data_IF_770837000380
#
_entry.id   IF_770837000380
#
_cell.length_a   1.000
_cell.length_b   1.000
_cell.length_c   1.000
_cell.angle_alpha   90.00
_cell.angle_beta   90.00
_cell.angle_gamma   90.00
#
_symmetry.space_group_name_H-M   'P 1'
#
loop_
_entity.id
_entity.type
_entity.pdbx_description
1 polymer ?
#
# COMPACT_ATOMS: atom_id res chain seq x y z
N UNK A 1 -0.48 12.99 -12.98
CA UNK A 1 -1.83 13.15 -12.49
C UNK A 1 -2.05 12.64 -11.36
N UNK A 2 -3.32 12.18 -11.03
CA UNK A 2 -4.07 11.41 -9.70
C UNK A 2 -4.72 10.32 -10.45
N UNK A 3 -4.52 8.90 -10.03
CA UNK A 3 -5.55 7.80 -10.39
C UNK A 3 -6.25 7.11 -9.17
N UNK A 4 -7.88 7.21 -9.34
CA UNK A 4 -8.28 6.74 -8.48
C UNK A 4 -9.00 5.46 -9.00
N UNK A 5 -8.76 4.44 -8.33
CA UNK A 5 -9.17 3.07 -8.81
C UNK A 5 -10.24 2.54 -8.40
N UNK A 6 -11.75 2.77 -8.22
CA UNK A 6 -12.74 2.60 -7.59
C UNK A 6 -13.24 0.99 -8.05
N UNK A 7 -13.43 0.20 -6.89
CA UNK A 7 -13.28 -1.06 -6.70
C UNK A 7 -14.87 -1.21 -6.65
N UNK A 8 -16.22 -0.43 -6.49
CA UNK A 8 -16.99 -0.49 -5.57
C UNK A 8 -17.70 -1.89 -4.77
N UNK A 9 -16.45 -1.70 -3.96
CA UNK A 9 -16.62 -2.84 -2.36
C UNK A 9 -16.95 -2.82 -1.18
N UNK A 10 -16.42 -1.12 -0.86
CA UNK A 10 -16.82 -0.62 0.23
C UNK A 10 -18.40 0.44 -0.20
N UNK A 11 -19.14 0.39 0.75
CA UNK A 11 -20.24 1.53 0.83
C UNK A 11 -20.14 2.51 0.70
N UNK A 12 -18.86 3.11 1.03
CA UNK A 12 -18.66 4.50 1.03
C UNK A 12 -17.42 4.80 -0.22
N UNK A 13 -17.30 4.07 -1.25
CA UNK A 13 -16.45 4.19 -2.32
C UNK A 13 -16.79 4.96 -2.79
N UNK A 14 -18.33 5.53 -3.66
CA UNK A 14 -18.48 6.83 -4.55
C UNK A 14 -18.03 8.10 -3.47
N UNK A 15 -18.01 8.37 -1.45
CA UNK A 15 -18.04 9.45 -1.12
C UNK A 15 -16.77 9.38 -1.09
N UNK A 16 -15.46 8.40 -1.03
CA UNK A 16 -14.13 8.40 -1.78
C UNK A 16 -13.98 9.04 -2.62
N UNK A 17 -14.16 8.46 -3.73
CA UNK A 17 -14.34 9.42 -4.80
C UNK A 17 -14.23 10.51 -5.05
N UNK A 18 -15.65 11.12 -4.68
CA UNK A 18 -15.86 12.46 -4.50
C UNK A 18 -14.79 13.94 -3.53
N UNK A 19 -14.29 13.01 -2.28
CA UNK A 19 -13.02 13.59 -1.30
C UNK A 19 -12.31 13.79 -2.64
N UNK A 20 -11.57 13.00 -3.11
CA UNK A 20 -10.37 12.72 -4.27
C UNK A 20 -10.46 13.74 -5.40
N UNK A 21 -11.76 13.42 -5.74
CA UNK A 21 -12.30 14.75 -6.85
C UNK A 21 -11.88 16.05 -6.30
N UNK A 22 -12.83 16.55 -5.05
CA UNK A 22 -12.56 17.69 -4.42
C UNK A 22 -11.27 18.39 -4.07
N UNK A 23 -10.40 17.30 -3.51
CA UNK A 23 -9.11 17.46 -3.19
C UNK A 23 -7.98 18.03 -4.67
N UNK A 24 -7.84 17.05 -5.77
CA UNK A 24 -7.26 17.30 -6.67
C UNK A 24 -7.70 18.08 -7.99
N UNK A 25 -8.62 18.79 -7.07
CA UNK A 25 -9.43 20.53 -8.43
C UNK A 25 -8.76 21.52 -6.98
N UNK A 26 -8.85 21.20 -5.90
CA UNK A 26 -8.42 22.30 -5.07
C UNK A 26 -6.80 22.47 -5.17
N UNK A 27 -5.67 21.16 -5.45
CA UNK A 27 -4.57 21.66 -6.03
C UNK A 27 -4.26 21.39 -7.09
N UNK A 28 -5.15 21.67 -8.02
CA UNK A 28 -4.98 21.72 -9.36
C UNK A 28 -4.48 20.41 -9.99
N UNK A 29 -4.24 19.37 -9.30
CA UNK A 29 -3.73 18.20 -9.61
C UNK A 29 -4.68 17.19 -11.03
N UNK A 30 -4.00 17.55 -11.63
CA UNK A 30 -5.04 16.67 -12.73
C UNK A 30 -5.80 15.60 -12.33
N UNK A 31 -6.94 14.90 -12.62
CA UNK A 31 -7.47 13.57 -11.93
C UNK A 31 -8.32 12.55 -12.66
N UNK A 32 -7.79 11.70 -12.44
CA UNK A 32 -8.97 10.12 -13.53
C UNK A 32 -9.23 9.12 -12.38
N UNK A 33 -10.48 9.02 -12.65
CA UNK A 33 -10.88 7.80 -12.30
C UNK A 33 -11.17 6.52 -12.49
N UNK A 34 -11.50 5.25 -12.64
CA UNK A 34 -11.51 3.94 -12.91
C UNK A 34 -12.02 3.41 -12.13
N UNK A 35 -13.09 2.92 -12.91
CA UNK A 35 -14.32 1.77 -12.27
C UNK A 35 -14.08 0.50 -12.49
N UNK A 36 -13.58 -0.48 -11.63
CA UNK A 36 -13.03 -1.49 -11.73
C UNK A 36 -14.39 -2.87 -11.36
N UNK A 37 -14.37 -3.43 -12.26
CA UNK A 37 -15.33 -4.96 -11.97
C UNK A 37 -14.42 -5.78 -11.48
N UNK A 38 -14.18 -6.05 -10.23
CA UNK A 38 -13.92 -7.38 -9.05
C UNK A 38 -14.37 -8.33 -9.40
N UNK A 39 -14.19 -9.29 -10.37
CA UNK A 39 -14.50 -10.95 -10.41
C UNK A 39 -14.19 -12.17 -9.37
N UNK A 40 -14.68 -12.77 -8.70
CA UNK A 40 -14.29 -13.49 -7.81
C UNK A 40 -14.00 -15.04 -8.57
N UNK A 41 -12.62 -14.88 -8.87
CA UNK A 41 -12.01 -15.93 -9.58
C UNK A 41 -11.18 -16.89 -8.49
N UNK A 42 -12.06 -17.36 -7.40
CA UNK A 42 -11.82 -18.27 -6.33
C UNK A 42 -10.50 -18.01 -5.55
N UNK A 43 -9.78 -17.01 -5.95
CA UNK A 43 -8.40 -16.17 -5.02
C UNK A 43 -8.98 -15.08 -3.74
N UNK A 44 -10.34 -15.03 -3.67
CA UNK A 44 -10.59 -14.14 -2.83
C UNK A 44 -10.37 -12.66 -3.58
N UNK A 45 -11.73 -11.97 -2.19
CA UNK A 45 -12.34 -10.84 -3.45
C UNK A 45 -10.94 -9.82 -3.09
N UNK A 46 -9.83 -9.63 -1.87
CA UNK A 46 -8.80 -8.78 -1.86
C UNK A 46 -7.61 -9.05 -3.39
N UNK A 47 -7.48 -10.35 -3.47
CA UNK A 47 -6.41 -11.07 -4.48
C UNK A 47 -7.52 -10.20 -6.13
N UNK A 48 -8.31 -10.30 -6.09
CA UNK A 48 -9.42 -9.98 -7.01
C UNK A 48 -9.03 -8.66 -7.52
N UNK A 49 -9.66 -7.93 -6.03
CA UNK A 49 -9.63 -6.25 -6.30
C UNK A 49 -7.92 -5.47 -6.47
N UNK A 50 -7.30 -6.59 -5.81
CA UNK A 50 -5.81 -6.53 -6.47
C UNK A 50 -5.50 -6.24 -7.67
N UNK A 51 -5.53 -7.58 -8.64
CA UNK A 51 -5.67 -7.63 -9.80
C UNK A 51 -6.01 -6.70 -10.75
N UNK A 52 -7.59 -6.45 -10.46
CA UNK A 52 -8.56 -4.95 -11.17
C UNK A 52 -7.34 -4.02 -10.74
N UNK A 53 -6.85 -3.38 -10.13
CA UNK A 53 -6.09 -2.27 -9.45
C UNK A 53 -4.49 -2.64 -10.46
N UNK A 54 -4.40 -3.52 -10.64
CA UNK A 54 -3.00 -3.49 -10.74
C UNK A 54 -2.77 -3.26 -12.59
N UNK A 55 -4.43 -3.91 -13.28
CA UNK A 55 -4.66 -3.85 -14.22
C UNK A 55 -4.91 -2.28 -14.77
N UNK A 56 -6.10 -1.49 -13.76
CA UNK A 56 -6.30 -0.64 -13.69
C UNK A 56 -4.84 0.76 -14.69
N UNK A 57 -3.38 0.56 -13.07
CA UNK A 57 -1.86 0.80 -13.45
C UNK A 57 -1.48 0.73 -14.77
N UNK A 58 -1.34 -0.39 -15.52
CA UNK A 58 -1.54 -1.00 -16.46
C UNK A 58 -1.59 -0.20 -18.10
N UNK A 59 -3.26 -0.18 -17.78
CA UNK A 59 -3.71 1.10 -18.54
C UNK A 59 -3.73 2.27 -18.84
N UNK A 60 -2.70 2.95 -17.80
CA UNK A 60 -2.55 3.80 -17.25
C UNK A 60 -1.14 4.83 -18.20
N UNK A 61 -1.58 5.65 -19.32
CA UNK A 61 -0.31 5.92 -19.97
C UNK A 61 0.93 6.39 -19.62
N UNK A 62 0.48 6.87 -18.50
CA UNK A 62 1.86 7.61 -17.48
C UNK A 62 3.35 7.00 -17.80
N UNK A 63 3.04 5.58 -17.59
CA UNK A 63 4.12 4.69 -17.60
C UNK A 63 5.04 4.79 -16.06
N UNK A 64 4.69 5.89 -15.24
CA UNK A 64 5.38 5.33 -14.51
C UNK A 64 3.93 5.61 -13.24
N UNK A 65 3.46 4.62 -11.77
CA UNK A 65 2.81 4.63 -11.42
C UNK A 65 3.11 5.18 -9.67
N UNK A 66 3.61 6.09 -9.05
CA UNK A 66 3.54 5.94 -7.65
C UNK A 66 2.77 5.73 -6.91
N UNK A 67 2.95 4.76 -5.81
CA UNK A 67 2.39 4.39 -4.62
C UNK A 67 2.89 4.70 -3.52
N UNK A 68 2.15 4.91 -2.40
CA UNK A 68 2.37 5.72 -0.98
C UNK A 68 2.78 4.52 0.07
N UNK A 69 2.94 3.10 -0.98
CA UNK A 69 3.89 2.24 0.57
C UNK A 69 5.17 3.19 1.63
N UNK A 70 4.74 2.75 3.28
CA UNK A 70 5.73 2.75 3.82
C UNK A 70 6.66 2.06 4.45
N UNK A 71 7.63 2.68 5.46
CA UNK A 71 8.32 1.79 5.84
C UNK A 71 7.24 0.47 7.16
N UNK A 72 6.48 0.84 7.08
CA UNK A 72 6.15 -0.13 8.08
C UNK A 72 5.22 -1.28 7.11
N UNK A 73 4.71 -0.95 5.90
CA UNK A 73 4.02 -1.42 5.11
C UNK A 73 5.31 -3.08 4.51
N UNK A 74 6.55 -2.48 4.33
CA UNK A 74 7.48 -3.35 4.10
C UNK A 74 7.95 -4.07 5.48
N UNK A 75 7.46 -4.18 6.57
CA UNK A 75 8.39 -4.78 8.27
C UNK A 75 6.84 -6.07 7.57
N UNK A 76 5.33 -5.05 7.67
CA UNK A 76 4.63 -5.90 6.78
C UNK A 76 4.33 -7.16 6.41
N UNK A 77 5.04 -7.20 4.78
CA UNK A 77 5.15 -7.67 3.47
C UNK A 77 6.47 -8.43 4.32
N UNK A 78 7.61 -7.91 4.70
CA UNK A 78 8.39 -9.20 5.36
C UNK A 78 7.82 -10.09 6.32
N UNK A 79 7.26 -9.48 7.27
CA UNK A 79 6.54 -10.50 8.32
C UNK A 79 5.54 -11.53 7.87
N UNK A 80 4.73 -10.89 7.09
CA UNK A 80 3.53 -11.75 6.49
C UNK A 80 4.59 -12.76 5.38
N UNK A 81 5.72 -12.65 4.83
CA UNK A 81 6.32 -13.55 3.96
C UNK A 81 6.62 -14.74 4.72
N UNK A 82 7.71 -14.18 6.24
CA UNK A 82 8.28 -14.82 6.78
C UNK A 82 7.32 -15.87 7.65
N UNK A 83 6.09 -15.78 7.97
CA UNK A 83 5.28 -16.65 8.92
C UNK A 83 4.39 -17.07 7.75
N UNK A 84 4.60 -17.37 6.16
CA UNK A 84 4.37 -18.40 5.24
C UNK A 84 4.91 -19.30 4.79
N UNK A 85 6.61 -19.16 5.08
CA UNK A 85 7.23 -19.68 4.94
C UNK A 85 7.88 -19.55 3.51
N UNK A 86 8.04 -17.84 3.06
CA UNK A 86 8.02 -17.54 1.47
C UNK A 86 9.76 -17.31 1.94
N UNK A 87 10.36 -17.63 0.27
CA UNK A 87 11.58 -17.70 0.13
C UNK A 87 12.24 -16.54 -0.28
N UNK A 88 13.45 -16.31 -0.52
CA UNK A 88 14.35 -15.29 -0.40
C UNK A 88 13.43 -13.93 -1.34
N UNK A 89 13.11 -14.55 -2.53
CA UNK A 89 12.12 -13.28 -3.01
C UNK A 89 10.83 -12.64 -2.49
N UNK A 90 10.28 -13.27 -1.40
CA UNK A 90 9.04 -12.82 -0.82
C UNK A 90 9.64 -12.07 0.13
N UNK A 91 10.93 -12.82 1.09
CA UNK A 91 11.63 -11.71 2.52
C UNK A 91 12.13 -10.52 1.69
N UNK A 92 12.16 -10.29 0.46
CA UNK A 92 12.90 -8.91 0.20
C UNK A 92 12.14 -8.01 0.05
N UNK A 93 10.41 -7.81 0.82
CA UNK A 93 9.77 -6.90 0.28
C UNK A 93 9.13 -6.45 -0.88
N UNK A 94 9.05 -5.29 -0.70
CA UNK A 94 8.69 -4.26 -1.96
C UNK A 94 9.91 -3.47 -2.34
N UNK A 95 10.56 -3.69 -3.47
CA UNK A 95 11.40 -2.77 -4.35
C UNK A 95 11.12 -1.47 -3.93
N UNK A 96 12.19 -0.25 -4.36
CA UNK A 96 11.57 1.07 -4.53
C UNK A 96 10.97 1.19 -6.14
N UNK A 97 11.54 0.73 -6.75
CA UNK A 97 11.18 0.43 -8.09
C UNK A 97 10.75 -0.99 -8.76
N UNK A 98 9.90 -1.50 -9.28
CA UNK A 98 9.18 -2.59 -9.64
C UNK A 98 8.48 -2.14 -11.39
N UNK A 99 9.29 -3.19 -12.18
CA UNK A 99 8.81 -3.10 -13.77
C UNK A 99 7.00 -4.05 -13.47
N UNK A 100 6.20 -3.43 -14.04
CA UNK A 100 4.94 -3.64 -13.85
C UNK A 100 4.40 -4.69 -15.14
N UNK A 101 5.11 -3.93 -16.21
CA UNK A 101 4.81 -4.71 -17.95
C UNK A 101 6.37 -4.28 -18.56
N UNK A 102 6.04 -3.97 -19.93
CA UNK A 102 6.85 -3.73 -21.19
C UNK A 102 7.16 -1.98 -20.77
N UNK A 103 5.40 -1.38 -20.44
CA UNK A 103 5.71 0.28 -20.54
C UNK A 103 5.55 0.79 -19.65
N UNK A 104 5.20 -0.12 -17.96
CA UNK A 104 4.55 0.60 -16.75
C UNK A 104 5.65 0.42 -15.61
N UNK A 105 6.06 0.88 -15.05
CA UNK A 105 6.87 1.38 -13.64
C UNK A 105 6.16 1.32 -12.98
N UNK A 106 6.36 0.69 -11.52
CA UNK A 106 5.52 1.60 -9.88
C UNK A 106 6.77 1.60 -9.39
N UNK A 107 6.39 2.99 -9.10
CA UNK A 107 7.33 3.99 -8.13
C UNK A 107 7.15 3.55 -6.81
N UNK A 108 7.78 3.48 -5.07
CA UNK A 108 7.24 3.50 -3.98
C UNK A 108 8.09 4.67 -3.63
N UNK A 109 8.32 5.81 -3.80
CA UNK A 109 9.25 6.84 -2.81
C UNK A 109 9.10 6.74 -1.13
N UNK A 110 8.02 6.45 -0.73
CA UNK A 110 8.09 6.35 0.23
C UNK A 110 8.25 5.58 1.66
N UNK A 111 9.14 4.40 1.08
CA UNK A 111 9.56 3.17 1.44
C UNK A 111 10.48 3.38 3.39
N UNK A 112 11.05 4.72 3.11
CA UNK A 112 12.22 4.69 4.07
C UNK A 112 11.50 5.48 5.02
N UNK A 113 10.07 6.17 4.74
CA UNK A 113 9.70 7.06 6.12
C UNK A 113 8.66 6.11 6.26
N UNK A 114 8.50 6.32 8.24
CA UNK A 114 7.98 5.12 8.78
C UNK A 114 5.99 6.08 8.86
N UNK A 115 5.50 5.24 9.11
CA UNK A 115 3.62 5.53 9.21
C UNK A 115 4.20 6.81 10.31
N UNK A 116 4.19 6.93 11.42
CA UNK A 116 4.59 7.77 11.94
C UNK A 116 5.06 9.37 11.75
N UNK A 117 6.04 9.14 10.87
CA UNK A 117 6.84 10.48 10.46
C UNK A 117 5.75 10.79 9.41
N UNK A 118 5.09 10.36 8.43
CA UNK A 118 3.50 10.48 7.47
C UNK A 118 3.06 10.95 8.24
N UNK A 119 2.18 10.59 9.30
CA UNK A 119 1.15 11.45 10.34
C UNK A 119 1.09 12.34 10.88
N UNK A 120 2.80 12.86 11.27
CA UNK A 120 3.22 14.12 11.79
C UNK A 120 3.14 15.23 10.47
N UNK A 121 3.37 14.81 9.45
CA UNK A 121 3.85 15.55 8.65
C UNK A 121 2.72 15.86 7.88
N UNK A 122 1.57 14.78 8.00
CA UNK A 122 0.13 15.21 7.37
C UNK A 122 -0.56 16.31 8.51
N UNK A 123 -0.13 16.05 9.49
CA UNK A 123 -0.99 17.03 10.96
C UNK A 123 -0.24 18.52 10.47
N UNK A 124 1.41 18.55 10.74
CA UNK A 124 2.38 19.42 9.93
C UNK A 124 1.54 20.43 9.75
N UNK A 125 1.31 19.92 7.86
CA UNK A 125 0.38 20.24 6.65
C UNK A 125 -0.73 20.49 6.55
N UNK A 126 -1.71 19.96 7.60
CA UNK A 126 -2.94 19.99 7.94
C UNK A 126 -3.87 19.19 6.31
N UNK A 127 -3.44 18.80 6.00
CA UNK A 127 -3.75 17.37 5.47
C UNK A 127 -4.84 17.28 5.16
N UNK A 128 -6.20 17.06 4.52
CA UNK A 128 -6.90 16.15 4.89
C UNK A 128 -6.82 14.67 3.99
N UNK A 129 -7.84 13.92 5.28
CA UNK A 129 -7.76 12.42 4.93
C UNK A 129 -8.90 11.71 5.15
N UNK A 130 -9.41 10.57 4.50
CA UNK A 130 -10.13 9.45 4.67
C UNK A 130 -9.43 8.14 5.57
N UNK A 131 -10.55 7.68 6.72
CA UNK A 131 -10.03 6.64 7.11
C UNK A 131 -10.49 5.45 6.41
N UNK A 132 -10.22 4.60 6.16
CA UNK A 132 -10.94 3.13 5.49
C UNK A 132 -11.60 2.28 6.41
N UNK A 133 -12.58 2.05 6.95
CA UNK A 133 -13.16 1.08 8.38
C UNK A 133 -12.92 -0.25 7.96
N UNK A 134 -12.79 -1.03 7.18
CA UNK A 134 -11.85 -2.12 6.52
C UNK A 134 -10.18 -2.39 7.35
N UNK A 135 -9.89 -1.12 7.25
CA UNK A 135 -8.18 -0.90 8.09
C UNK A 135 -8.57 -1.21 9.41
N UNK A 136 -9.52 -1.07 10.10
CA UNK A 136 -9.91 -1.80 11.72
C UNK A 136 -10.40 -3.51 11.83
N UNK A 137 -10.27 -4.12 10.82
CA UNK A 137 -10.84 -5.42 10.62
C UNK A 137 -9.62 -6.36 10.51
N UNK A 138 -9.68 -6.64 11.85
CA UNK A 138 -8.58 -8.13 12.09
C UNK A 138 -8.68 -9.33 11.80
N UNK A 139 -9.90 -9.60 11.03
CA UNK A 139 -9.99 -10.41 10.57
C UNK A 139 -8.90 -11.09 9.31
N UNK A 140 -8.72 -9.99 8.77
CA UNK A 140 -7.33 -9.92 8.01
C UNK A 140 -6.27 -9.62 8.16
N UNK A 141 -5.53 -11.04 8.38
CA UNK A 141 -4.02 -11.08 8.38
C UNK A 141 -3.28 -10.34 8.43
N UNK A 142 -2.97 -9.00 7.77
CA UNK A 142 -2.24 -7.96 7.74
C UNK A 142 -3.01 -7.12 8.82
N UNK A 143 -4.04 -6.82 9.13
CA UNK A 143 -4.23 -5.98 10.03
C UNK A 143 -4.18 -6.64 11.56
N UNK A 144 -4.20 -7.76 11.54
CA UNK A 144 -3.57 -8.57 12.71
C UNK A 144 -2.42 -8.68 13.06
N UNK A 145 -1.74 -8.35 12.18
CA UNK A 145 0.24 -8.35 12.47
C UNK A 145 0.02 -7.00 12.55
N UNK A 146 -0.32 -5.58 11.77
CA UNK A 146 -0.14 -4.59 12.31
C UNK A 146 -0.74 -3.93 13.69
N UNK A 147 -1.97 -4.17 14.19
CA UNK A 147 -2.50 -4.10 15.15
C UNK A 147 -1.96 -4.77 16.80
N UNK A 148 -2.14 -6.24 16.58
CA UNK A 148 -1.79 -7.02 17.54
C UNK A 148 -0.44 -7.72 17.73
N UNK A 149 0.52 -8.02 16.32
CA UNK A 149 1.40 -9.23 16.82
C UNK A 149 2.75 -7.85 16.61
N UNK A 150 2.80 -6.90 15.61
CA UNK A 150 3.86 -6.37 15.51
C UNK A 150 4.36 -5.00 16.84
N UNK A 151 2.89 -4.53 17.50
CA UNK A 151 2.97 -3.71 19.06
C UNK A 151 3.94 -4.84 19.69
N UNK A 152 3.52 -5.82 19.84
CA UNK A 152 4.20 -6.81 21.04
C UNK A 152 5.72 -6.81 20.90
N UNK A 153 6.24 -7.29 19.39
CA UNK A 153 7.11 -7.39 19.34
C UNK A 153 8.47 -6.18 19.31
N UNK A 154 7.34 -5.05 18.87
CA UNK A 154 8.21 -3.68 19.50
C UNK A 154 8.84 -3.31 20.52
N UNK A 155 7.47 -3.56 21.44
CA UNK A 155 7.84 -3.33 23.01
C UNK A 155 8.88 -4.13 23.47
N UNK A 156 9.00 -5.27 22.81
CA UNK A 156 10.08 -6.33 23.49
C UNK A 156 11.11 -6.35 23.05
N UNK A 157 11.31 -6.29 21.37
CA UNK A 157 12.62 -6.43 20.97
C UNK A 157 13.15 -4.79 20.44
N UNK A 158 14.36 -4.05 21.05
CA UNK A 158 15.05 -3.04 20.84
C UNK A 158 15.22 -2.86 19.67
N UNK A 159 14.61 -1.88 19.06
CA UNK A 159 15.08 -1.63 17.89
C UNK A 159 14.60 -2.31 16.43
N UNK A 160 13.18 -3.11 16.63
CA UNK A 160 12.99 -4.28 15.72
C UNK A 160 13.22 -3.57 14.32
N UNK A 161 11.98 -2.65 14.21
CA UNK A 161 12.15 -2.08 12.52
C UNK A 161 13.58 -2.16 12.36
N UNK A 162 14.20 -1.26 12.98
CA UNK A 162 15.44 -1.02 12.37
C UNK A 162 16.33 -2.86 11.51
N UNK A 163 16.21 -3.44 12.50
CA UNK A 163 17.05 -5.18 12.78
C UNK A 163 16.07 -5.62 11.09
N UNK A 164 14.19 -5.60 11.23
CA UNK A 164 13.99 -5.93 9.94
C UNK A 164 14.25 -5.25 8.72
N UNK A 165 14.17 -4.10 8.84
CA UNK A 165 14.60 -2.96 7.42
C UNK A 165 16.25 -3.06 6.67
N UNK A 166 17.02 -3.58 7.79
CA UNK A 166 17.81 -4.37 7.31
C UNK A 166 18.12 -5.43 6.36
N UNK A 167 17.51 -6.16 7.01
CA UNK A 167 16.87 -7.91 6.62
C UNK A 167 17.25 -7.58 5.29
N UNK A 168 15.64 -6.83 5.19
CA UNK A 168 15.20 -6.67 3.42
C UNK A 168 15.89 -5.44 3.14
N UNK A 169 16.88 -4.83 3.38
CA UNK A 169 18.11 -4.51 2.67
C UNK A 169 18.59 -4.89 2.03
N UNK A 170 19.70 -5.76 2.72
CA UNK A 170 20.27 -6.92 2.34
C UNK A 170 19.23 -8.14 1.35
N UNK A 171 18.44 -8.43 1.69
CA UNK A 171 18.15 -9.32 0.78
C UNK A 171 17.64 -8.67 -1.13
N UNK A 172 17.29 -7.46 -0.70
CA UNK A 172 17.45 -6.69 -1.93
C UNK A 172 18.51 -6.25 -2.40
N UNK A 173 19.91 -6.63 -2.59
CA UNK A 173 21.14 -6.28 -3.15
C UNK A 173 21.85 -7.50 -3.57
N UNK A 174 21.15 -8.78 -3.10
CA UNK A 174 21.58 -10.19 -3.33
C UNK A 174 20.96 -10.63 -4.60
#
# INVERSE_FOLDING_TARGET
HALHVHHGLSRNADDWLGFCTRLCQEWNVPFRSVKVEVKKDGLGIEAAARKARYQAFSDDPSGIIALAHHQDDQIETFMLAAVRGGGIKALAAMPPWRKLDEETQIWRPLLTFSRKELESYAAACNLPNIEDESNADTAFLRNWMRYEALPVWRERIPNFDRHVCANIRSLQTD
#
